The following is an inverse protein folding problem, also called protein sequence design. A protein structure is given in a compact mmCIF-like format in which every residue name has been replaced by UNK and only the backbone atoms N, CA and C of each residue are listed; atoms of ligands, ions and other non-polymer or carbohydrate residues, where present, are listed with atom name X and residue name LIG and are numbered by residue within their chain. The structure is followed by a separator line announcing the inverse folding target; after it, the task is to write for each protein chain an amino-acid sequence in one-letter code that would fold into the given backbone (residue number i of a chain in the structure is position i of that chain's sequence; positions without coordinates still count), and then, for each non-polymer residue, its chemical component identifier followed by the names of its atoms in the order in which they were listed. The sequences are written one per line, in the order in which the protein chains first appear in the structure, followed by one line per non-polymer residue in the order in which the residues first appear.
data_IF_093995087890
#
_entry.id   IF_093995087890
#
_cell.length_a   1.000
_cell.length_b   1.000
_cell.length_c   1.000
_cell.angle_alpha   90.00
_cell.angle_beta   90.00
_cell.angle_gamma   90.00
#
_symmetry.space_group_name_H-M   'P 1'
#
loop_
_entity.id
_entity.type
_entity.pdbx_description
1 polymer ?
#
# COMPACT_ATOMS: atom_id res chain seq x y z
N UNK A 1 0.83 22.36 20.01
CA UNK A 1 1.55 22.32 20.57
C UNK A 1 2.08 20.47 20.30
N UNK A 2 1.78 20.12 21.47
CA UNK A 2 1.66 18.59 21.58
C UNK A 2 0.49 18.22 20.78
N UNK A 3 -0.69 18.87 20.15
CA UNK A 3 -1.34 17.88 19.16
C UNK A 3 -0.40 17.78 18.06
N UNK A 4 0.45 18.65 17.50
CA UNK A 4 1.44 18.96 15.89
C UNK A 4 2.18 17.62 16.46
N UNK A 5 2.77 17.43 17.77
CA UNK A 5 4.09 16.31 17.54
C UNK A 5 3.39 14.87 17.74
N UNK A 6 2.19 14.71 17.95
CA UNK A 6 1.43 13.54 18.11
C UNK A 6 0.67 12.75 16.54
N UNK A 7 0.24 14.03 15.80
CA UNK A 7 0.31 14.36 14.13
C UNK A 7 1.35 13.97 13.58
N UNK A 8 2.73 14.47 14.19
CA UNK A 8 3.92 14.60 13.10
C UNK A 8 4.06 12.57 13.11
N UNK A 9 4.13 12.20 14.88
CA UNK A 9 4.64 10.79 15.21
C UNK A 9 3.84 10.06 13.96
N UNK A 10 2.39 9.85 13.77
CA UNK A 10 1.51 9.24 13.07
C UNK A 10 1.83 8.92 11.82
N UNK A 11 2.28 10.38 11.25
CA UNK A 11 2.29 10.54 9.65
C UNK A 11 3.88 10.08 9.69
N UNK A 12 4.89 9.99 10.18
CA UNK A 12 6.04 9.22 10.42
C UNK A 12 5.87 8.09 10.38
N UNK A 13 5.22 7.63 11.31
CA UNK A 13 5.10 6.15 10.75
C UNK A 13 4.36 5.51 10.12
N UNK A 14 3.50 6.12 9.29
CA UNK A 14 2.46 5.99 8.33
C UNK A 14 3.68 5.79 7.20
N UNK A 15 4.67 6.81 7.04
CA UNK A 15 5.53 7.07 5.89
C UNK A 15 7.00 6.13 6.08
N UNK A 16 6.87 5.80 6.75
CA UNK A 16 8.04 4.96 7.39
C UNK A 16 7.87 3.55 6.20
N UNK A 17 6.49 3.24 7.11
CA UNK A 17 5.63 1.87 6.18
C UNK A 17 5.97 1.68 4.82
N UNK A 18 5.31 2.96 4.33
CA UNK A 18 5.43 2.83 2.97
C UNK A 18 6.52 2.96 2.59
N UNK A 19 7.83 3.30 3.09
CA UNK A 19 9.04 3.72 2.49
C UNK A 19 9.73 2.47 2.75
N UNK A 20 9.55 1.32 3.65
CA UNK A 20 9.86 0.18 3.97
C UNK A 20 8.75 -0.74 3.05
N UNK A 21 8.24 -0.26 2.58
CA UNK A 21 7.40 -1.47 1.57
C UNK A 21 7.81 -1.48 0.46
N UNK A 22 7.77 0.05 -0.12
CA UNK A 22 8.50 0.59 -1.17
C UNK A 22 9.87 -0.29 -1.86
N UNK A 23 10.52 -0.13 -0.43
CA UNK A 23 12.48 -0.97 -0.59
C UNK A 23 12.24 -2.01 -1.06
N UNK A 24 11.43 -2.53 -0.33
CA UNK A 24 11.31 -3.86 -0.20
C UNK A 24 10.96 -4.83 -1.62
N UNK A 25 9.77 -3.87 -2.38
CA UNK A 25 9.12 -4.16 -3.33
C UNK A 25 10.24 -4.10 -4.71
N UNK A 26 11.19 -2.93 -4.51
CA UNK A 26 12.16 -2.81 -5.56
C UNK A 26 13.41 -3.80 -5.64
N UNK A 27 13.35 -4.02 -4.32
CA UNK A 27 14.44 -4.98 -4.12
C UNK A 27 13.60 -6.42 -4.40
N UNK A 28 11.99 -6.99 -4.35
CA UNK A 28 12.22 -7.92 -4.63
C UNK A 28 11.91 -8.26 -6.19
N UNK A 29 11.30 -7.25 -7.15
CA UNK A 29 10.78 -7.09 -8.08
C UNK A 29 11.67 -6.47 -9.47
N UNK A 30 12.81 -5.66 -8.88
CA UNK A 30 13.60 -5.18 -9.53
C UNK A 30 12.81 -3.79 -10.30
N UNK A 31 11.47 -3.81 -10.06
CA UNK A 31 10.78 -2.23 -10.23
C UNK A 31 11.31 -1.26 -9.12
N UNK A 32 11.60 -0.21 -10.01
CA UNK A 32 11.80 1.48 -9.02
C UNK A 32 10.49 1.98 -8.34
N UNK A 33 10.30 1.17 -7.55
CA UNK A 33 9.12 1.75 -6.44
C UNK A 33 9.32 2.24 -5.59
N UNK A 34 8.22 3.56 -5.30
CA UNK A 34 8.13 4.77 -4.80
C UNK A 34 7.11 5.15 -4.10
N UNK A 35 6.90 5.87 -2.76
CA UNK A 35 5.68 6.46 -1.92
C UNK A 35 5.07 7.52 -3.08
N UNK A 36 3.62 6.90 -3.24
CA UNK A 36 2.88 8.01 -3.87
C UNK A 36 3.13 9.29 -3.43
N UNK A 37 3.11 10.55 -3.63
CA UNK A 37 3.57 12.23 -3.08
C UNK A 37 2.23 12.27 -3.08
N UNK A 38 1.02 12.30 -2.18
CA UNK A 38 -0.15 12.18 -2.75
C UNK A 38 -0.47 13.93 -2.53
N UNK A 39 0.13 15.01 -2.19
CA UNK A 39 0.19 16.27 -2.56
C UNK A 39 -0.43 16.81 -3.59
N UNK A 40 -1.70 17.41 -3.39
CA UNK A 40 -2.37 18.10 -5.34
C UNK A 40 -3.49 16.85 -6.17
N UNK A 41 -3.06 16.06 -5.59
CA UNK A 41 -3.56 14.47 -6.05
C UNK A 41 -4.96 14.42 -6.16
N UNK A 42 -6.11 14.68 -6.56
CA UNK A 42 -7.41 14.80 -6.37
C UNK A 42 -8.08 13.05 -5.89
N UNK A 43 -7.37 12.29 -7.04
CA UNK A 43 -8.25 10.97 -6.53
C UNK A 43 -7.21 9.74 -6.04
N UNK A 44 -7.54 8.97 -4.52
CA UNK A 44 -6.51 8.22 -4.29
C UNK A 44 -6.64 7.09 -5.01
N UNK A 45 -4.98 6.87 -5.63
CA UNK A 45 -4.47 6.05 -6.41
C UNK A 45 -3.32 5.12 -5.82
N UNK A 46 -3.50 5.09 -4.51
CA UNK A 46 -2.25 4.15 -3.85
C UNK A 46 -1.48 4.71 -3.09
N UNK A 47 -0.77 3.93 -1.99
CA UNK A 47 0.07 4.68 -1.65
C UNK A 47 1.90 4.62 -2.15
N UNK A 48 1.66 3.50 -3.38
CA UNK A 48 3.27 2.75 -3.71
C UNK A 48 2.78 3.03 -5.69
N UNK A 49 4.15 3.77 -6.06
CA UNK A 49 3.56 3.76 -7.53
C UNK A 49 5.14 3.04 -8.03
N UNK A 50 5.47 2.57 -9.12
CA UNK A 50 6.59 1.66 -9.98
C UNK A 50 6.23 0.64 -10.38
N UNK A 51 5.39 0.13 -10.15
CA UNK A 51 4.77 -1.40 -10.59
C UNK A 51 3.74 -1.09 -12.04
N UNK A 52 4.19 -1.40 -12.89
CA UNK A 52 3.59 -1.17 -14.25
C UNK A 52 1.92 -1.58 -13.88
N UNK A 53 0.64 -0.81 -13.68
CA UNK A 53 -1.09 -1.10 -13.98
C UNK A 53 -1.45 -2.04 -13.03
N UNK A 54 -0.54 -1.05 -11.38
CA UNK A 54 -0.60 -1.69 -10.62
C UNK A 54 -0.58 -0.91 -9.60
N UNK A 55 -1.63 -0.79 -8.30
CA UNK A 55 -1.99 0.01 -7.72
C UNK A 55 -1.58 -0.82 -6.55
N UNK A 56 -1.18 -0.20 -5.33
CA UNK A 56 -0.44 -0.84 -3.76
C UNK A 56 -0.83 -0.07 -3.02
N UNK A 57 -1.71 -1.00 -1.96
CA UNK A 57 -2.19 -0.14 -0.80
C UNK A 57 -1.18 -1.17 0.20
N UNK A 58 -0.51 -0.32 1.31
CA UNK A 58 0.57 -0.37 2.70
C UNK A 58 -0.48 -0.02 3.21
N UNK A 59 -0.60 -1.48 4.51
CA UNK A 59 -1.08 -1.30 5.84
C UNK A 59 -0.27 -1.80 6.91
N UNK A 60 0.20 -0.72 7.96
CA UNK A 60 1.04 -1.01 9.15
C UNK A 60 -0.17 -0.87 10.22
N UNK A 61 -0.45 -1.81 9.92
CA UNK A 61 -2.42 -1.85 11.18
C UNK A 61 -1.42 -2.72 12.42
N UNK A 62 -2.10 -2.44 13.88
CA UNK A 62 -1.86 -3.49 14.72
C UNK A 62 -2.61 -4.40 14.99
N UNK A 63 -3.80 -4.21 14.38
CA UNK A 63 -4.27 -5.08 13.71
C UNK A 63 -4.80 -6.11 12.41
N UNK A 64 -3.44 -6.99 12.50
CA UNK A 64 -3.38 -7.50 11.10
C UNK A 64 -4.44 -8.75 10.36
N UNK A 65 -5.05 -8.77 11.13
CA UNK A 65 -6.44 -9.52 10.83
C UNK A 65 -7.50 -8.51 10.10
N UNK A 66 -7.92 -7.31 10.71
CA UNK A 66 -8.58 -5.84 10.24
C UNK A 66 -8.19 -5.53 8.95
N UNK A 67 -6.58 -5.66 9.02
CA UNK A 67 -5.95 -4.96 7.59
C UNK A 67 -5.87 -5.98 6.69
N UNK A 68 -5.58 -7.18 6.74
CA UNK A 68 -6.34 -8.35 5.62
C UNK A 68 -7.73 -8.34 5.09
N UNK A 69 -8.57 -8.18 6.38
CA UNK A 69 -10.07 -8.25 5.62
C UNK A 69 -10.09 -6.81 4.53
N UNK A 70 -9.86 -5.63 5.01
CA UNK A 70 -10.55 -4.02 4.68
C UNK A 70 -9.57 -3.54 3.51
N UNK A 71 -8.54 -4.02 3.72
CA UNK A 71 -7.24 -3.35 2.75
C UNK A 71 -7.86 -4.14 1.40
N UNK A 72 -7.87 -5.11 0.96
CA UNK A 72 -7.55 -5.73 -0.41
C UNK A 72 -9.37 -5.41 -0.73
N UNK A 73 -10.23 -4.45 -0.28
CA UNK A 73 -11.59 -4.15 -0.74
C UNK A 73 -10.92 -2.59 -1.29
N UNK A 74 -10.32 -1.50 -0.04
CA UNK A 74 -10.18 -0.63 -0.81
C UNK A 74 -9.08 -0.59 -1.49
N UNK A 75 -8.16 -0.98 -2.43
CA UNK A 75 -7.56 -1.13 -2.79
C UNK A 75 -8.59 -1.24 -4.42
N UNK A 76 -9.29 -1.85 -4.30
CA UNK A 76 -9.91 -1.77 -5.24
C UNK A 76 -11.09 -0.46 -6.13
N UNK A 77 -10.93 0.25 -4.38
CA UNK A 77 -11.53 1.85 -5.19
C UNK A 77 -10.17 2.71 -6.07
N UNK A 78 -8.92 2.30 -5.20
CA UNK A 78 -7.98 3.01 -5.86
C UNK A 78 -7.74 2.57 -7.07
N UNK A 79 -7.30 1.23 -7.56
CA UNK A 79 -7.56 0.44 -9.17
C UNK A 79 -8.64 1.40 -9.63
N UNK A 80 -9.68 1.57 -9.79
CA UNK A 80 -10.66 2.06 -10.32
C UNK A 80 -10.49 3.44 -10.55
N UNK A 81 -10.10 4.16 -9.75
CA UNK A 81 -9.04 5.81 -9.33
C UNK A 81 -8.28 6.00 -10.63
N UNK A 82 -7.41 4.78 -10.70
CA UNK A 82 -6.19 5.08 -11.09
C UNK A 82 -6.35 4.13 -12.88
N UNK A 83 -7.19 3.46 -12.79
CA UNK A 83 -7.69 3.11 -14.09
C UNK A 83 -7.07 1.94 -14.35
N UNK A 84 -6.40 0.86 -13.28
CA UNK A 84 -5.42 0.12 -13.47
C UNK A 84 -6.00 -1.65 -13.37
N UNK A 85 -5.16 -2.51 -13.94
CA UNK A 85 -5.54 -3.51 -13.83
C UNK A 85 -5.52 -4.34 -13.09
N UNK A 86 -4.15 -4.30 -12.06
CA UNK A 86 -3.75 -4.93 -11.19
C UNK A 86 -4.20 -3.97 -9.72
N UNK A 87 -4.58 -4.85 -8.39
CA UNK A 87 -4.39 -4.40 -7.06
C UNK A 87 -3.69 -5.35 -6.54
N UNK A 88 -3.18 -4.99 -5.69
CA UNK A 88 -2.99 -5.68 -4.13
C UNK A 88 -2.18 -4.37 -2.92
N UNK A 89 -2.42 -5.63 -2.16
CA UNK A 89 -2.05 -4.68 -0.71
C UNK A 89 -0.90 -5.60 0.02
N UNK A 90 -0.14 -4.87 0.69
CA UNK A 90 1.13 -5.06 1.68
C UNK A 90 0.62 -4.55 3.28
N UNK A 91 0.65 -5.93 3.70
CA UNK A 91 0.33 -5.81 5.11
C UNK A 91 1.92 -5.95 5.93
N UNK A 92 2.17 -5.37 6.75
CA UNK A 92 3.58 -5.58 7.76
C UNK A 92 2.94 -6.53 8.74
N UNK A 93 3.29 -7.28 8.95
CA UNK A 93 3.44 -8.36 10.26
C UNK A 93 4.23 -7.83 11.54
N UNK A 94 3.76 -8.90 12.55
CA UNK A 94 5.21 -8.57 13.81
C UNK A 94 6.39 -8.83 12.98
N UNK A 95 7.43 -8.15 13.57
CA UNK A 95 9.04 -8.29 13.19
C UNK A 95 9.54 -7.74 12.38
N UNK A 96 8.80 -7.09 11.16
CA UNK A 96 8.54 -6.38 9.93
C UNK A 96 8.55 -6.97 8.94
N UNK A 97 8.07 -8.47 9.43
CA UNK A 97 7.67 -9.24 7.72
C UNK A 97 6.64 -8.91 7.00
N UNK A 98 6.87 -8.83 5.47
CA UNK A 98 5.44 -8.08 5.15
C UNK A 98 5.11 -9.41 4.26
N UNK A 99 3.82 -8.97 4.14
CA UNK A 99 2.91 -9.95 3.06
C UNK A 99 2.08 -9.04 2.08
N UNK A 100 1.84 -9.90 0.70
CA UNK A 100 0.73 -9.43 0.04
C UNK A 100 -0.54 -10.41 0.27
N UNK A 101 -1.65 -9.64 0.03
CA UNK A 101 -3.18 -9.99 0.54
C UNK A 101 -3.38 -9.76 -0.38
N UNK A 102 -4.00 -10.75 -1.19
CA UNK A 102 -5.32 -10.50 -2.32
C UNK A 102 -6.38 -10.57 -2.43
N UNK A 103 -7.93 -10.71 -2.75
CA UNK A 103 -8.57 -11.24 -2.89
C UNK A 103 -8.84 -12.49 -3.56
N UNK A 104 -9.44 -13.61 -3.74
CA UNK A 104 -9.74 -13.92 -4.92
C UNK A 104 -9.54 -13.47 -6.15
N UNK A 105 -10.23 -12.49 -6.76
CA UNK A 105 -10.62 -11.86 -7.89
C UNK A 105 -9.18 -10.87 -8.11
N UNK A 106 -8.47 -10.63 -7.40
CA UNK A 106 -7.33 -10.10 -7.48
C UNK A 106 -6.48 -11.09 -7.93
N UNK A 107 -5.98 -11.88 -7.35
CA UNK A 107 -4.93 -12.86 -7.55
C UNK A 107 -5.47 -13.78 -8.92
N UNK A 108 -6.34 -13.81 -9.23
CA UNK A 108 -7.03 -14.61 -10.88
C UNK A 108 -6.69 -13.04 -11.91
N UNK A 109 -6.66 -11.81 -11.41
CA UNK A 109 -5.89 -11.09 -12.44
C UNK A 109 -4.51 -11.51 -12.62
N UNK A 110 -3.76 -11.49 -12.04
CA UNK A 110 -2.26 -11.83 -11.77
C UNK A 110 -2.25 -12.98 -12.97
N UNK A 111 -2.75 -13.76 -12.73
CA UNK A 111 -2.77 -15.60 -13.66
C UNK A 111 -3.42 -15.67 -15.35
N UNK A 112 -3.87 -13.73 -15.59
CA UNK A 112 -4.26 -13.62 -16.91
C UNK A 112 -3.54 -13.13 -17.73
#
# INVERSE_FOLDING_TARGET
MCEGRKLNKQKNKGDKAEREAAELLTKVTGFECKRTLAAGIPDDVGDIVGIPDCVIQVANYKDTSTACLKKPREVESQRENAKAKYAASMVRWRGGNWRVVLTVEQFNRFLQ
#
